data_IF_053958798891
#
_entry.id   IF_053958798891
#
_cell.length_a   1.000
_cell.length_b   1.000
_cell.length_c   1.000
_cell.angle_alpha   90.00
_cell.angle_beta   90.00
_cell.angle_gamma   90.00
#
_symmetry.space_group_name_H-M   'P 1'
#
loop_
_entity.id
_entity.type
_entity.pdbx_description
1 polymer ?
#
# COMPACT_ATOMS: atom_id res chain seq x y z
N UNK A 1 -26.78 7.71 -7.63
CA UNK A 1 -26.43 6.47 -7.06
C UNK A 1 -26.98 6.44 -5.67
N UNK A 2 -27.93 6.06 -5.37
CA UNK A 2 -28.54 6.25 -3.59
C UNK A 2 -27.52 5.94 -3.05
N UNK A 3 -27.03 7.17 -1.90
CA UNK A 3 -26.08 6.80 -0.99
C UNK A 3 -26.51 6.15 0.19
N UNK A 4 -26.84 4.87 -0.06
CA UNK A 4 -27.72 4.38 0.85
C UNK A 4 -27.41 3.64 2.37
N UNK A 5 -27.05 4.45 3.57
CA UNK A 5 -26.50 5.10 4.72
C UNK A 5 -27.02 4.27 5.23
N UNK A 6 -26.14 3.10 6.02
CA UNK A 6 -26.34 1.81 6.94
C UNK A 6 -26.03 2.40 8.34
N UNK A 7 -26.36 1.99 9.54
CA UNK A 7 -26.44 2.36 10.70
C UNK A 7 -25.87 1.37 11.56
N UNK A 8 -24.39 1.31 12.01
CA UNK A 8 -23.73 0.49 12.58
C UNK A 8 -23.64 1.10 14.21
N UNK A 9 -23.66 0.05 15.47
CA UNK A 9 -23.69 0.63 16.61
C UNK A 9 -21.98 -0.20 16.85
N UNK A 10 -20.92 0.72 16.80
CA UNK A 10 -19.55 0.03 17.19
C UNK A 10 -19.11 0.41 18.86
N UNK A 11 -18.67 -0.53 19.49
CA UNK A 11 -17.98 -0.37 20.65
C UNK A 11 -16.60 0.09 20.41
N UNK A 12 -16.13 0.77 21.19
CA UNK A 12 -14.90 1.47 21.08
C UNK A 12 -13.90 1.75 22.70
N UNK A 13 -12.75 1.39 22.86
CA UNK A 13 -12.02 2.05 24.06
C UNK A 13 -12.36 3.60 24.31
N UNK A 14 -12.11 3.63 25.10
CA UNK A 14 -12.37 4.82 26.50
C UNK A 14 -11.78 6.25 25.38
N UNK A 15 -10.33 5.78 25.52
CA UNK A 15 -9.51 6.67 24.59
C UNK A 15 -10.09 7.17 23.33
N UNK A 16 -10.18 6.06 22.44
CA UNK A 16 -10.38 6.32 21.14
C UNK A 16 -12.04 7.28 21.13
N UNK A 17 -12.94 7.11 21.69
CA UNK A 17 -14.22 7.59 22.05
C UNK A 17 -13.68 8.99 22.26
N UNK A 18 -12.76 9.11 23.09
CA UNK A 18 -12.52 10.76 23.97
C UNK A 18 -11.79 11.70 22.79
N UNK A 19 -10.45 10.58 21.67
CA UNK A 19 -10.33 11.54 20.75
C UNK A 19 -11.14 11.98 19.69
N UNK A 20 -12.28 10.86 19.36
CA UNK A 20 -13.61 11.34 18.33
C UNK A 20 -14.37 12.48 18.63
N UNK A 21 -14.31 12.64 20.19
CA UNK A 21 -15.44 13.67 20.84
C UNK A 21 -14.40 15.03 20.86
N UNK A 22 -13.47 14.92 21.07
CA UNK A 22 -12.60 15.96 21.36
C UNK A 22 -12.37 16.59 19.96
N UNK A 23 -12.24 16.15 18.83
CA UNK A 23 -12.54 16.64 17.43
C UNK A 23 -13.49 17.51 16.48
N UNK A 24 -14.29 16.68 17.37
CA UNK A 24 -16.15 17.38 16.72
C UNK A 24 -15.97 18.68 18.26
N UNK A 25 -15.52 18.59 19.70
CA UNK A 25 -16.06 19.48 20.38
C UNK A 25 -14.49 21.01 20.01
N UNK A 26 -13.84 20.59 19.29
CA UNK A 26 -12.96 21.39 18.86
C UNK A 26 -13.25 22.01 17.06
N UNK A 27 -14.56 21.49 16.70
CA UNK A 27 -14.86 21.67 15.49
C UNK A 27 -14.16 21.74 14.24
N UNK A 28 -13.56 20.69 14.39
CA UNK A 28 -12.45 20.29 13.48
C UNK A 28 -13.28 19.19 12.52
N UNK A 29 -14.41 18.50 12.47
CA UNK A 29 -15.55 17.89 12.16
C UNK A 29 -16.88 17.97 12.43
N UNK A 30 -17.78 18.15 12.00
CA UNK A 30 -19.61 18.19 12.35
C UNK A 30 -19.63 17.04 13.23
N UNK A 31 -19.82 16.14 13.21
CA UNK A 31 -20.27 14.70 13.73
C UNK A 31 -19.08 13.88 13.86
N UNK A 32 -19.36 12.95 14.96
CA UNK A 32 -18.77 11.30 14.83
C UNK A 32 -18.74 10.85 14.22
N UNK A 33 -20.03 10.41 13.17
CA UNK A 33 -19.84 9.63 12.03
C UNK A 33 -19.10 10.79 10.80
N UNK A 34 -18.64 11.92 10.93
CA UNK A 34 -17.49 11.99 9.70
C UNK A 34 -16.06 11.94 10.18
N UNK A 35 -16.00 11.51 11.64
CA UNK A 35 -14.38 11.08 11.56
C UNK A 35 -14.40 9.75 11.91
N UNK A 36 -15.26 9.03 11.83
CA UNK A 36 -14.86 7.55 11.85
C UNK A 36 -15.18 7.50 9.93
N UNK A 37 -15.81 7.60 9.87
CA UNK A 37 -15.78 7.75 7.92
C UNK A 37 -14.31 8.08 7.32
N UNK A 38 -13.87 9.23 7.59
CA UNK A 38 -12.69 9.55 7.55
C UNK A 38 -11.44 8.42 8.18
N UNK A 39 -11.33 8.16 8.91
CA UNK A 39 -10.76 7.25 9.22
C UNK A 39 -11.04 5.91 8.49
N UNK A 40 -11.97 5.15 8.10
CA UNK A 40 -12.13 4.09 7.54
C UNK A 40 -11.76 4.32 5.85
N UNK A 41 -11.90 5.67 5.74
CA UNK A 41 -11.65 5.80 4.30
C UNK A 41 -9.68 5.34 3.81
N UNK A 42 -9.32 6.66 4.97
CA UNK A 42 -7.81 6.41 5.35
C UNK A 42 -6.93 4.67 5.50
N UNK A 43 -7.78 4.24 5.97
CA UNK A 43 -7.53 2.68 6.24
C UNK A 43 -8.04 1.80 5.20
N UNK A 44 -8.91 2.34 4.17
CA UNK A 44 -9.31 1.60 2.72
C UNK A 44 -8.25 1.99 1.90
N UNK A 45 -7.61 3.22 1.87
CA UNK A 45 -6.85 3.22 0.93
C UNK A 45 -5.16 2.65 1.99
N UNK A 46 -4.64 2.54 2.84
CA UNK A 46 -3.51 1.93 3.01
C UNK A 46 -4.05 0.40 2.95
N UNK A 47 -4.96 0.25 2.94
CA UNK A 47 -5.06 -1.01 2.69
C UNK A 47 -5.10 -1.75 1.20
N UNK A 48 -5.65 -1.11 0.03
CA UNK A 48 -5.73 -0.79 -0.63
C UNK A 48 -4.23 -1.03 -1.43
N UNK A 49 -3.50 -0.10 -1.19
CA UNK A 49 -1.83 0.21 -1.41
C UNK A 49 -0.84 -1.50 -1.22
N UNK A 50 -1.29 -2.02 -0.07
CA UNK A 50 -0.79 -3.10 0.59
C UNK A 50 -0.96 -4.22 -0.50
N UNK A 51 -2.40 -4.21 -0.54
CA UNK A 51 -2.66 -5.59 -1.46
C UNK A 51 -2.37 -5.26 -2.84
N UNK A 52 -1.88 -3.93 -3.60
CA UNK A 52 -1.56 -4.25 -5.11
C UNK A 52 0.21 -3.81 -4.76
N UNK A 53 0.32 -3.87 -4.09
CA UNK A 53 2.19 -4.09 -3.54
C UNK A 53 2.36 -5.84 -3.42
N UNK A 54 1.17 -6.26 -2.62
CA UNK A 54 1.66 -7.81 -2.67
C UNK A 54 1.39 -8.29 -3.59
N UNK A 55 0.38 -8.26 -4.54
CA UNK A 55 -0.30 -8.40 -5.60
C UNK A 55 1.05 -8.52 -6.68
N UNK A 56 1.93 -7.06 -6.82
CA UNK A 56 2.99 -7.32 -7.82
C UNK A 56 3.79 -8.16 -7.43
N UNK A 57 4.36 -7.58 -6.12
CA UNK A 57 5.27 -9.15 -5.60
C UNK A 57 5.13 -10.19 -5.40
N UNK A 58 3.54 -10.73 -5.73
CA UNK A 58 3.28 -12.46 -6.15
C UNK A 58 3.90 -12.47 -7.65
N UNK A 59 3.25 -11.42 -8.53
CA UNK A 59 3.67 -11.35 -9.98
C UNK A 59 5.21 -11.36 -10.55
N UNK A 60 6.15 -10.86 -9.93
CA UNK A 60 7.66 -10.81 -9.75
C UNK A 60 7.98 -12.09 -9.35
N UNK A 61 7.41 -13.00 -8.27
CA UNK A 61 7.80 -14.01 -8.22
C UNK A 61 7.67 -15.15 -9.27
N UNK A 62 5.79 -15.28 -9.62
CA UNK A 62 5.71 -15.95 -10.18
C UNK A 62 6.91 -15.75 -11.63
N UNK A 63 6.97 -14.69 -12.01
CA UNK A 63 7.70 -14.69 -13.25
C UNK A 63 9.59 -14.93 -13.23
N UNK A 64 9.82 -14.83 -11.92
CA UNK A 64 10.96 -15.72 -11.58
C UNK A 64 10.90 -16.89 -11.90
N UNK A 65 10.09 -17.51 -10.74
CA UNK A 65 9.79 -19.32 -11.10
C UNK A 65 9.41 -19.63 -13.01
N UNK A 66 9.01 -18.56 -13.48
CA UNK A 66 8.92 -19.55 -14.82
C UNK A 66 10.22 -19.27 -15.66
N UNK A 67 11.12 -18.36 -15.26
CA UNK A 67 12.54 -17.90 -15.75
C UNK A 67 13.43 -19.02 -15.02
N UNK A 68 13.14 -19.70 -14.24
CA UNK A 68 13.98 -20.88 -13.72
C UNK A 68 13.47 -22.12 -13.92
N UNK A 69 12.08 -22.21 -14.43
CA UNK A 69 11.24 -23.40 -14.84
C UNK A 69 12.17 -23.18 -16.56
N UNK A 70 11.90 -22.58 -17.34
CA UNK A 70 12.44 -21.99 -18.68
C UNK A 70 14.01 -22.06 -19.03
N UNK A 71 15.21 -22.39 -17.81
CA UNK A 71 16.29 -22.78 -17.20
C UNK A 71 16.87 -20.97 -17.88
N UNK A 72 16.28 -19.93 -18.16
CA UNK A 72 15.97 -18.35 -18.04
C UNK A 72 17.32 -17.91 -17.61
N UNK A 73 17.63 -18.95 -16.62
CA UNK A 73 18.33 -17.97 -14.92
C UNK A 73 19.90 -18.03 -15.63
N UNK A 74 20.74 -17.87 -14.51
CA UNK A 74 22.92 -17.96 -14.79
C UNK A 74 22.89 -18.00 -12.95
N UNK A 75 24.31 -18.17 -13.18
CA UNK A 75 24.98 -17.84 -11.71
C UNK A 75 25.18 -16.79 -11.53
N UNK A 76 24.65 -16.03 -10.18
CA UNK A 76 24.45 -14.73 -9.37
C UNK A 76 26.12 -14.82 -9.85
N UNK A 77 27.13 -13.72 -10.15
CA UNK A 77 28.17 -12.83 -10.36
C UNK A 77 28.02 -11.43 -10.33
N UNK A 78 28.78 -10.82 -8.74
CA UNK A 78 28.15 -9.46 -8.89
C UNK A 78 29.36 -8.43 -9.38
N UNK A 79 30.71 -9.07 -9.52
CA UNK A 79 31.59 -8.05 -10.32
C UNK A 79 31.06 -7.77 -11.67
N UNK A 80 30.51 -9.09 -12.60
CA UNK A 80 30.11 -9.02 -14.01
C UNK A 80 28.67 -8.16 -14.00
N UNK A 81 27.96 -8.32 -13.77
CA UNK A 81 26.93 -7.11 -13.03
C UNK A 81 27.11 -5.71 -13.05
N UNK A 82 28.17 -5.62 -12.27
CA UNK A 82 28.48 -4.06 -12.16
C UNK A 82 29.54 -3.53 -13.07
N UNK A 83 29.97 -4.29 -13.92
CA UNK A 83 30.96 -4.05 -15.20
C UNK A 83 29.52 -4.13 -16.25
N UNK A 84 29.02 -4.98 -16.36
CA UNK A 84 28.19 -4.48 -17.33
C UNK A 84 26.90 -2.81 -16.96
N UNK A 85 27.05 -2.80 -15.99
CA UNK A 85 26.32 -1.59 -15.13
C UNK A 85 26.94 0.06 -16.02
N UNK A 86 28.29 -0.09 -15.74
CA UNK A 86 28.85 0.99 -16.05
C UNK A 86 29.19 0.71 -17.16
N UNK A 87 28.98 0.06 -17.97
CA UNK A 87 28.68 0.37 -19.78
C UNK A 87 27.75 0.42 -20.58
N UNK A 88 26.80 0.42 -19.34
CA UNK A 88 25.24 1.11 -20.21
C UNK A 88 25.34 2.47 -19.80
N UNK A 89 25.83 2.65 -18.43
CA UNK A 89 25.83 4.35 -18.21
C UNK A 89 26.62 4.79 -19.35
N UNK A 90 28.35 4.03 -19.64
CA UNK A 90 28.44 5.10 -20.36
C UNK A 90 27.76 5.67 -21.86
N UNK A 91 27.25 4.41 -22.81
CA UNK A 91 26.78 4.36 -23.17
C UNK A 91 25.60 5.42 -23.28
N UNK A 92 24.75 5.85 -22.33
CA UNK A 92 23.75 6.85 -21.94
C UNK A 92 24.12 7.91 -22.33
N UNK A 93 25.50 8.22 -21.86
CA UNK A 93 26.15 9.58 -21.33
C UNK A 93 26.74 10.25 -22.82
N UNK A 94 26.67 9.52 -23.87
CA UNK A 94 27.24 9.91 -25.05
C UNK A 94 25.70 10.48 -25.75
#
# INVERSE_FOLDING_TARGET
>A
MPTTLERLTVTMPSEMAASIKQAVDDGEYASTSEVVREALREWKTRRQLMLNELSALKTDIDQGLADVAAGRVKTFDADRIIARGKQLLAARSK
#
